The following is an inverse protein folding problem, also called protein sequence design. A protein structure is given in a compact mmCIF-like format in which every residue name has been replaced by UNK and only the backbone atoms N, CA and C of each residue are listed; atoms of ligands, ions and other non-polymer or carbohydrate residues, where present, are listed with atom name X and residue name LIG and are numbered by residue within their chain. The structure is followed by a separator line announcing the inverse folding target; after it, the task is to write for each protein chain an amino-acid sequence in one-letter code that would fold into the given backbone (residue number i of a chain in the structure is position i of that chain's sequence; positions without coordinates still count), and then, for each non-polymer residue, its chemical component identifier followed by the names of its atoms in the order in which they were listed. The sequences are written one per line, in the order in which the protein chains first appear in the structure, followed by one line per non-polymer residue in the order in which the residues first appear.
data_IF_211911073144
#
_entry.id   IF_211911073144
#
_cell.length_a   1.000
_cell.length_b   1.000
_cell.length_c   1.000
_cell.angle_alpha   90.00
_cell.angle_beta   90.00
_cell.angle_gamma   90.00
#
_symmetry.space_group_name_H-M   'P 1'
#
loop_
_entity.id
_entity.type
_entity.pdbx_description
1 polymer ?
#
# COMPACT_ATOMS: atom_id res chain seq x y z
N UNK A 1 10.21 -13.79 17.15
CA UNK A 1 11.54 -14.03 16.26
C UNK A 1 11.97 -15.19 16.31
N UNK A 2 12.22 -16.02 15.18
CA UNK A 2 12.86 -17.40 15.78
C UNK A 2 14.09 -17.48 14.48
N UNK A 3 14.95 -17.79 14.74
CA UNK A 3 16.48 -17.61 14.03
C UNK A 3 16.50 -19.23 13.86
N UNK A 4 16.68 -19.46 12.68
CA UNK A 4 16.69 -21.10 11.89
C UNK A 4 18.32 -20.58 11.43
N UNK A 5 19.10 -21.89 12.27
CA UNK A 5 20.47 -21.77 11.97
C UNK A 5 21.03 -22.66 10.76
N UNK A 6 19.99 -23.39 10.11
CA UNK A 6 19.82 -24.07 9.04
C UNK A 6 20.32 -23.27 7.91
N UNK A 7 18.91 -22.01 8.17
CA UNK A 7 19.06 -20.89 7.28
C UNK A 7 19.34 -19.91 7.20
N UNK A 8 20.06 -19.50 8.05
CA UNK A 8 21.07 -18.55 8.97
C UNK A 8 20.00 -17.42 8.88
N UNK A 9 18.52 -17.08 9.11
CA UNK A 9 17.31 -16.42 8.58
C UNK A 9 16.56 -16.08 10.15
N UNK A 10 16.17 -15.41 10.07
CA UNK A 10 15.03 -14.85 11.40
C UNK A 10 13.88 -15.03 10.90
N UNK A 11 13.57 -16.09 11.78
CA UNK A 11 12.03 -16.45 11.15
C UNK A 11 11.47 -15.94 11.86
N UNK A 12 9.35 -15.41 11.78
CA UNK A 12 8.51 -15.06 12.44
C UNK A 12 7.57 -15.80 13.12
N UNK A 13 7.92 -16.89 13.82
CA UNK A 13 7.06 -17.53 14.36
C UNK A 13 7.35 -16.94 15.99
N UNK A 14 6.43 -16.07 16.43
CA UNK A 14 6.03 -15.40 17.92
C UNK A 14 5.13 -16.36 18.51
N UNK A 15 5.97 -17.57 19.40
CA UNK A 15 5.57 -17.89 20.64
C UNK A 15 4.22 -17.23 21.81
N UNK A 16 3.33 -16.93 21.89
CA UNK A 16 2.57 -16.17 22.73
C UNK A 16 2.52 -16.95 24.34
N UNK A 17 3.26 -16.89 25.28
CA UNK A 17 2.94 -17.43 26.62
C UNK A 17 2.44 -16.80 26.79
N UNK A 18 2.09 -15.39 26.91
CA UNK A 18 1.05 -14.20 27.88
C UNK A 18 0.88 -12.98 26.68
N UNK A 19 -0.35 -12.66 26.53
CA UNK A 19 -0.33 -11.59 25.99
C UNK A 19 0.31 -10.37 26.40
N UNK A 20 0.86 -9.89 27.68
CA UNK A 20 2.19 -8.99 27.68
C UNK A 20 3.34 -10.07 27.58
N UNK A 21 3.70 -10.63 27.29
CA UNK A 21 5.48 -11.23 26.37
C UNK A 21 5.26 -12.12 25.62
N UNK A 22 5.98 -11.75 24.81
CA UNK A 22 7.14 -12.72 23.76
C UNK A 22 7.75 -13.42 23.89
N UNK A 23 7.91 -14.92 24.12
CA UNK A 23 9.15 -15.65 24.59
C UNK A 23 10.32 -15.95 22.77
N UNK A 24 11.00 -14.80 23.02
CA UNK A 24 11.97 -15.18 21.80
C UNK A 24 13.33 -16.58 22.37
N UNK A 25 12.94 -17.87 21.19
CA UNK A 25 13.71 -18.55 21.78
C UNK A 25 15.05 -18.48 20.63
N UNK A 26 15.90 -18.44 20.84
CA UNK A 26 16.92 -18.79 19.81
C UNK A 26 17.70 -20.40 19.79
N UNK A 27 17.62 -20.71 18.90
CA UNK A 27 17.82 -22.70 18.91
C UNK A 27 19.55 -22.35 18.02
N UNK A 28 20.43 -22.98 18.71
CA UNK A 28 21.95 -22.92 17.97
C UNK A 28 22.21 -24.41 18.05
N UNK A 29 23.22 -25.13 16.90
CA UNK A 29 23.67 -26.77 16.79
C UNK A 29 25.63 -26.25 17.57
N UNK A 30 25.08 -26.66 18.49
CA UNK A 30 26.61 -26.50 18.72
C UNK A 30 26.99 -26.00 20.57
N UNK A 31 26.45 -26.36 21.32
CA UNK A 31 26.98 -26.21 22.99
C UNK A 31 27.18 -24.70 22.82
N UNK A 32 26.21 -23.64 22.35
CA UNK A 32 26.16 -22.36 23.33
C UNK A 32 24.77 -22.99 24.20
N UNK A 33 24.57 -22.08 25.07
CA UNK A 33 23.61 -21.63 26.34
C UNK A 33 22.58 -20.98 25.76
N UNK A 34 21.45 -22.07 25.87
CA UNK A 34 19.90 -20.57 25.70
C UNK A 34 19.83 -19.47 26.24
N UNK A 35 19.88 -18.34 25.46
CA UNK A 35 19.62 -17.49 25.91
C UNK A 35 18.36 -16.76 25.57
N UNK A 36 17.07 -16.96 26.71
CA UNK A 36 15.82 -16.31 26.45
C UNK A 36 15.74 -14.93 26.49
N UNK A 37 15.61 -14.18 25.74
CA UNK A 37 14.86 -12.57 26.46
C UNK A 37 13.54 -12.82 26.04
N UNK A 38 13.21 -12.14 27.26
CA UNK A 38 11.87 -11.52 27.49
C UNK A 38 11.35 -10.26 26.82
N UNK A 39 10.39 -10.01 25.87
CA UNK A 39 10.12 -8.58 25.42
C UNK A 39 8.60 -8.68 25.92
N UNK A 40 8.86 -7.16 26.44
CA UNK A 40 7.54 -7.03 26.67
C UNK A 40 6.55 -6.11 25.42
N UNK A 41 5.36 -6.82 25.18
CA UNK A 41 4.71 -5.85 24.00
C UNK A 41 3.77 -4.54 24.51
N UNK A 42 5.06 -3.35 23.96
CA UNK A 42 4.82 -2.61 24.52
C UNK A 42 3.48 -1.85 23.56
N UNK A 43 2.51 -2.06 24.36
CA UNK A 43 1.05 -1.63 23.69
C UNK A 43 0.18 -2.59 23.42
N UNK A 44 -1.01 -2.56 23.39
CA UNK A 44 -1.94 -3.64 23.16
C UNK A 44 -2.66 -3.50 21.98
N UNK A 45 -2.16 -2.33 21.08
CA UNK A 45 -2.54 -1.99 19.55
C UNK A 45 -2.71 -2.97 18.75
N UNK A 46 -3.86 -3.49 17.86
CA UNK A 46 -3.78 -4.16 16.55
C UNK A 46 -3.20 -2.96 15.48
N UNK A 47 -2.98 -3.35 14.53
CA UNK A 47 -3.02 -3.13 13.13
C UNK A 47 -4.38 -2.88 12.45
N UNK A 48 -4.46 -1.45 12.19
CA UNK A 48 -5.63 -1.22 11.07
C UNK A 48 -6.26 -2.47 10.74
N UNK A 49 -7.38 -2.42 11.01
CA UNK A 49 -8.12 -3.31 10.55
C UNK A 49 -8.45 -4.54 11.57
N UNK A 50 -8.08 -4.72 12.24
CA UNK A 50 -7.46 -5.61 13.46
C UNK A 50 -8.05 -5.42 14.70
N UNK A 51 -8.24 -6.39 15.92
CA UNK A 51 -8.73 -6.73 17.07
C UNK A 51 -8.12 -7.03 17.48
N UNK A 52 -8.01 -6.58 18.79
CA UNK A 52 -7.54 -7.86 19.88
C UNK A 52 -8.27 -8.87 19.84
N UNK A 53 -7.84 -10.24 19.85
CA UNK A 53 -8.73 -11.69 20.51
C UNK A 53 -8.21 -11.72 22.20
N UNK A 54 -9.16 -11.51 22.71
CA UNK A 54 -8.36 -11.43 24.31
C UNK A 54 -8.23 -13.11 25.10
N UNK A 55 -9.12 -13.47 24.12
CA UNK A 55 -8.95 -14.97 24.59
C UNK A 55 -7.43 -15.73 23.90
N UNK A 56 -6.79 -15.54 22.86
CA UNK A 56 -5.53 -15.67 22.21
C UNK A 56 -4.79 -14.86 22.28
N UNK A 57 -5.03 -13.67 22.80
CA UNK A 57 -3.84 -12.83 22.55
C UNK A 57 -3.60 -12.52 21.33
N UNK A 58 -4.02 -12.59 20.25
CA UNK A 58 -3.51 -12.33 18.75
C UNK A 58 -4.22 -10.97 18.15
N UNK A 59 -4.39 -10.49 17.08
CA UNK A 59 -4.70 -9.67 16.18
C UNK A 59 -5.67 -10.26 14.91
N UNK A 60 -7.01 -10.24 15.16
CA UNK A 60 -7.94 -10.79 14.96
C UNK A 60 -8.43 -9.94 13.64
N UNK A 61 -8.75 -10.06 11.82
CA UNK A 61 -9.07 -9.37 11.41
C UNK A 61 -10.71 -8.89 12.19
N UNK A 62 -10.88 -7.67 11.69
CA UNK A 62 -12.36 -7.26 12.13
C UNK A 62 -13.59 -8.02 11.14
N UNK A 63 -14.90 -7.90 11.45
CA UNK A 63 -15.66 -8.64 10.63
C UNK A 63 -16.03 -7.82 9.05
N UNK A 64 -15.90 -7.99 7.97
CA UNK A 64 -15.70 -7.56 7.00
C UNK A 64 -14.48 -7.10 6.35
N UNK A 65 -13.25 -7.69 6.96
CA UNK A 65 -11.59 -7.51 6.49
C UNK A 65 -11.36 -8.84 6.54
N UNK A 66 -10.11 -8.97 5.62
CA UNK A 66 -9.25 -10.40 4.94
C UNK A 66 -7.89 -10.24 5.54
N UNK A 67 -7.54 -11.19 5.75
CA UNK A 67 -6.37 -11.20 5.73
C UNK A 67 -5.53 -11.19 4.70
N UNK A 68 -4.72 -10.28 4.61
CA UNK A 68 -3.83 -10.32 3.11
C UNK A 68 -2.30 -9.76 3.27
N UNK A 69 -1.53 -10.49 3.07
CA UNK A 69 -0.14 -9.98 3.06
C UNK A 69 0.62 -9.62 4.49
N UNK A 70 -0.21 -10.15 5.08
CA UNK A 70 0.45 -10.57 6.86
C UNK A 70 -0.52 -8.74 7.34
N UNK A 71 -1.47 -8.36 7.35
CA UNK A 71 -2.29 -7.38 7.11
C UNK A 71 -3.90 -7.51 7.35
N UNK A 72 -4.78 -7.07 8.05
CA UNK A 72 -5.92 -7.11 7.67
C UNK A 72 -6.25 -5.63 6.50
N UNK A 73 -7.21 -6.13 5.81
CA UNK A 73 -7.55 -5.07 4.87
C UNK A 73 -9.20 -5.77 4.42
N UNK A 74 -9.88 -4.32 3.86
CA UNK A 74 -11.08 -4.53 3.30
C UNK A 74 -11.13 -5.97 1.86
N UNK A 75 -12.18 -5.96 2.05
CA UNK A 75 -11.77 -7.02 0.42
C UNK A 75 -12.32 -6.11 -0.79
N UNK A 76 -11.04 -5.99 -1.91
CA UNK A 76 -11.01 -5.06 -2.86
C UNK A 76 -12.49 -5.36 -3.34
N UNK A 77 -13.32 -4.05 -3.62
CA UNK A 77 -14.54 -4.13 -4.38
C UNK A 77 -13.79 -3.91 -5.63
N UNK A 78 -13.41 -4.84 -6.29
CA UNK A 78 -13.31 -4.85 -8.09
C UNK A 78 -14.01 -4.28 -8.76
N UNK A 79 -14.14 -3.04 -8.71
CA UNK A 79 -14.75 -2.18 -9.85
C UNK A 79 -14.20 -1.42 -10.85
N UNK A 80 -14.06 -1.90 -12.15
CA UNK A 80 -13.04 -1.22 -13.16
C UNK A 80 -13.73 0.31 -13.20
N UNK A 81 -14.87 0.95 -12.90
CA UNK A 81 -15.38 1.96 -12.44
C UNK A 81 -14.96 3.17 -11.76
N UNK A 82 -14.01 2.75 -10.65
CA UNK A 82 -13.57 3.34 -9.98
C UNK A 82 -12.52 4.17 -10.39
N UNK A 83 -11.63 5.44 -9.76
CA UNK A 83 -10.85 6.69 -10.58
C UNK A 83 -11.53 7.68 -11.04
N UNK A 84 -11.09 8.69 -11.69
CA UNK A 84 -11.38 9.93 -12.27
C UNK A 84 -12.35 9.45 -12.50
N UNK A 85 -13.64 10.13 -13.32
CA UNK A 85 -14.96 9.82 -13.92
C UNK A 85 -14.41 10.53 -15.13
N UNK A 86 -14.72 10.35 -16.51
CA UNK A 86 -14.87 11.00 -17.77
C UNK A 86 -15.61 12.46 -17.39
N UNK A 87 -14.73 13.67 -18.02
CA UNK A 87 -15.07 15.21 -18.11
C UNK A 87 -16.54 15.71 -17.84
N UNK A 88 -17.61 14.51 -18.48
CA UNK A 88 -18.61 14.35 -18.85
C UNK A 88 -20.03 13.63 -18.16
N UNK A 89 -18.82 12.85 -17.36
CA UNK A 89 -19.79 11.79 -16.28
C UNK A 89 -19.71 12.80 -14.83
N UNK A 90 -19.51 14.00 -14.71
CA UNK A 90 -19.31 14.40 -13.35
C UNK A 90 -20.32 15.45 -13.45
N UNK A 91 -21.22 15.67 -12.02
CA UNK A 91 -21.76 16.23 -11.08
C UNK A 91 -21.15 17.01 -9.90
N UNK A 92 -21.25 18.11 -10.03
CA UNK A 92 -20.79 18.74 -8.71
C UNK A 92 -19.59 18.21 -8.51
N UNK A 93 -19.69 18.27 -7.01
CA UNK A 93 -18.21 17.96 -6.33
C UNK A 93 -17.76 16.46 -6.69
N UNK A 94 -16.67 16.22 -7.64
CA UNK A 94 -16.63 15.24 -8.71
C UNK A 94 -17.39 14.00 -8.01
N UNK A 95 -18.67 13.79 -8.53
CA UNK A 95 -19.24 12.38 -8.11
C UNK A 95 -19.47 11.91 -9.59
N UNK A 96 -18.81 10.77 -9.62
CA UNK A 96 -19.36 10.07 -11.07
C UNK A 96 -20.96 9.59 -11.02
N UNK A 97 -21.81 10.36 -12.10
CA UNK A 97 -23.20 9.98 -11.99
C UNK A 97 -23.44 8.72 -12.73
N UNK A 98 -22.95 7.71 -13.32
CA UNK A 98 -23.35 6.52 -13.93
C UNK A 98 -23.49 5.40 -12.75
N UNK A 99 -22.27 5.55 -11.58
CA UNK A 99 -21.96 4.54 -10.96
C UNK A 99 -22.00 5.07 -8.83
N UNK A 100 -21.95 6.66 -8.85
CA UNK A 100 -21.97 6.71 -7.55
C UNK A 100 -21.05 7.03 -7.18
N UNK A 101 -20.03 6.71 -7.14
CA UNK A 101 -18.26 7.23 -7.10
C UNK A 101 -18.18 8.37 -7.23
N UNK A 102 -17.89 9.04 -5.63
CA UNK A 102 -17.50 10.12 -5.12
C UNK A 102 -15.57 9.95 -5.13
N UNK A 103 -15.30 11.22 -6.09
CA UNK A 103 -13.81 10.96 -6.41
C UNK A 103 -12.95 12.04 -5.87
N UNK A 104 -11.91 12.05 -5.48
CA UNK A 104 -11.56 13.20 -5.27
C UNK A 104 -9.64 13.08 -4.58
N UNK A 105 -8.75 13.97 -5.28
CA UNK A 105 -7.94 14.01 -5.29
C UNK A 105 -7.06 14.98 -4.80
N UNK A 106 -6.07 15.04 -3.63
CA UNK A 106 -5.53 15.81 -3.21
C UNK A 106 -3.96 16.02 -2.95
N UNK A 107 -3.31 16.70 -3.37
CA UNK A 107 -1.92 17.29 -3.66
C UNK A 107 -0.95 17.15 -2.32
N UNK A 108 -0.34 16.07 -2.06
CA UNK A 108 0.60 16.55 -0.80
C UNK A 108 1.94 17.22 -0.91
N UNK A 109 2.29 16.85 -1.76
CA UNK A 109 3.50 17.56 -2.49
C UNK A 109 3.63 17.49 -3.92
N UNK A 110 4.23 18.64 -4.23
CA UNK A 110 4.38 18.84 -5.76
C UNK A 110 5.58 18.56 -6.14
N UNK A 111 6.70 19.00 -5.25
CA UNK A 111 8.23 19.27 -6.09
C UNK A 111 8.83 18.41 -4.47
N UNK A 112 9.93 18.11 -4.66
CA UNK A 112 10.69 17.80 -6.30
C UNK A 112 10.02 16.17 -6.63
N UNK A 113 9.40 15.36 -5.72
CA UNK A 113 8.66 14.62 -6.07
C UNK A 113 7.25 14.22 -5.60
N UNK A 114 6.22 14.45 -6.87
CA UNK A 114 5.24 14.60 -6.51
C UNK A 114 3.92 13.71 -5.72
N UNK A 115 3.57 14.05 -4.94
CA UNK A 115 2.62 12.70 -4.04
C UNK A 115 1.13 13.85 -3.99
N UNK A 116 0.44 12.75 -4.59
CA UNK A 116 -0.96 12.87 -4.48
C UNK A 116 -1.94 11.91 -3.71
N UNK A 117 -3.06 11.74 -3.16
CA UNK A 117 -3.88 10.98 -2.66
C UNK A 117 -5.05 10.76 -3.43
N UNK A 118 -5.86 9.67 -3.74
CA UNK A 118 -6.99 9.31 -4.47
C UNK A 118 -7.96 8.82 -3.74
N UNK A 119 -9.13 9.66 -3.48
CA UNK A 119 -10.26 9.00 -2.62
C UNK A 119 -11.66 8.48 -3.61
N UNK A 120 -11.71 7.28 -3.49
CA UNK A 120 -12.73 6.51 -4.01
C UNK A 120 -13.87 6.43 -3.26
N UNK A 121 -15.26 6.61 -3.32
CA UNK A 121 -16.10 6.98 -2.29
C UNK A 121 -17.27 5.39 -2.42
N UNK A 122 -16.90 4.81 -3.30
CA UNK A 122 -17.22 3.09 -3.69
C UNK A 122 -16.76 2.41 -2.72
N UNK A 123 -15.46 2.46 -2.16
CA UNK A 123 -14.71 1.46 -0.79
C UNK A 123 -14.25 2.49 -0.07
N UNK A 124 -14.25 4.02 -0.12
CA UNK A 124 -14.24 4.58 1.13
C UNK A 124 -12.51 4.57 1.83
N UNK A 125 -11.74 4.15 0.64
CA UNK A 125 -10.07 4.57 0.68
C UNK A 125 -9.07 5.44 0.06
N UNK A 126 -8.47 5.80 0.60
CA UNK A 126 -7.53 6.54 -0.36
C UNK A 126 -6.25 5.84 -0.35
N UNK A 127 -6.23 6.26 -1.96
CA UNK A 127 -4.62 5.55 -2.06
C UNK A 127 -3.59 6.63 -2.37
N UNK A 128 -2.52 6.34 -3.01
CA UNK A 128 -1.61 7.31 -3.15
C UNK A 128 -0.69 7.19 -4.67
N UNK A 129 0.02 8.09 -5.08
CA UNK A 129 0.71 8.08 -6.43
C UNK A 129 1.60 6.75 -6.85
N UNK A 130 1.94 6.04 -5.68
CA UNK A 130 3.18 5.01 -5.65
C UNK A 130 1.98 3.90 -5.32
N UNK A 131 1.07 3.50 -5.18
CA UNK A 131 0.28 2.24 -5.00
C UNK A 131 -0.45 1.61 -5.56
N UNK A 132 0.50 1.53 -7.03
CA UNK A 132 -0.10 0.98 -8.35
C UNK A 132 0.44 -0.43 -8.12
N UNK A 133 0.23 -1.78 -8.24
CA UNK A 133 0.09 -2.97 -8.40
C UNK A 133 -0.57 -3.90 -9.10
N UNK A 134 0.20 -4.92 -9.03
CA UNK A 134 -0.63 -6.09 -10.03
C UNK A 134 -0.86 -7.52 -9.26
N UNK A 135 -2.30 -7.81 -9.06
CA UNK A 135 -2.67 -9.22 -8.30
C UNK A 135 -2.72 -10.46 -9.71
N UNK A 136 -2.31 -11.53 -9.04
CA UNK A 136 -3.18 -12.61 -9.82
C UNK A 136 -4.41 -12.71 -9.52
N UNK A 137 -5.76 -13.31 -10.36
CA UNK A 137 -6.47 -13.80 -9.91
C UNK A 137 -6.78 -14.67 -10.67
N UNK A 138 -6.83 -16.47 -10.50
CA UNK A 138 -6.98 -17.63 -11.42
C UNK A 138 -5.74 -17.38 -12.16
N UNK A 139 -6.99 -17.32 -13.62
CA UNK A 139 -6.22 -17.18 -14.59
C UNK A 139 -5.92 -16.04 -15.46
N UNK A 140 -6.06 -14.57 -14.45
CA UNK A 140 -6.13 -13.45 -14.99
C UNK A 140 -5.32 -12.48 -14.35
N UNK A 141 -4.89 -11.50 -14.19
CA UNK A 141 -4.08 -10.39 -13.71
C UNK A 141 -4.67 -9.13 -13.29
N UNK A 142 -5.12 -8.60 -12.17
CA UNK A 142 -6.02 -7.66 -11.75
C UNK A 142 -4.53 -6.78 -11.88
N UNK A 143 -4.74 -5.17 -12.43
CA UNK A 143 -4.22 -4.36 -12.46
C UNK A 143 -4.69 -3.18 -11.81
N UNK A 144 -4.00 -2.95 -10.53
CA UNK A 144 -4.56 -1.81 -9.59
C UNK A 144 -4.11 -0.34 -9.29
N UNK A 145 -4.37 0.53 -10.29
CA UNK A 145 -3.77 1.88 -10.31
C UNK A 145 -4.47 2.89 -9.26
N UNK A 146 -3.20 3.85 -9.56
CA UNK A 146 -3.06 5.05 -7.82
C UNK A 146 -4.38 5.56 -7.86
N UNK A 147 -5.45 5.80 -8.80
CA UNK A 147 -6.41 6.13 -8.43
C UNK A 147 -7.72 5.10 -8.29
N UNK A 148 -7.55 3.75 -8.29
CA UNK A 148 -8.06 3.19 -7.67
C UNK A 148 -8.52 2.20 -8.52
N UNK A 149 -9.01 2.59 -9.97
CA UNK A 149 -9.00 1.88 -10.94
C UNK A 149 -8.58 0.48 -11.15
N UNK A 150 -9.01 -0.41 -11.54
CA UNK A 150 -8.96 -1.96 -11.53
C UNK A 150 -9.58 -2.95 -12.92
N UNK A 151 -7.82 -2.90 -13.43
CA UNK A 151 -8.30 -3.58 -15.14
C UNK A 151 -7.59 -5.25 -15.18
N UNK A 152 -8.42 -5.60 -15.76
CA UNK A 152 -8.43 -6.98 -15.71
C UNK A 152 -7.79 -6.93 -17.23
N UNK A 153 -6.56 -8.21 -16.86
CA UNK A 153 -6.08 -8.17 -18.20
C UNK A 153 -5.92 -10.19 -18.19
N UNK A 154 -5.80 -10.77 -19.29
CA UNK A 154 -6.10 -11.82 -19.65
C UNK A 154 -4.90 -12.25 -20.40
N UNK A 155 -4.35 -14.11 -20.81
CA UNK A 155 -3.56 -14.07 -21.58
C UNK A 155 -2.88 -14.85 -21.16
N UNK A 156 -1.97 -16.15 -22.27
CA UNK A 156 -1.10 -17.12 -21.78
C UNK A 156 0.20 -16.64 -22.06
N UNK A 157 0.25 -15.74 -22.87
CA UNK A 157 1.73 -15.17 -23.43
C UNK A 157 2.25 -14.19 -22.44
N UNK A 158 3.21 -13.61 -23.81
CA UNK A 158 3.99 -12.44 -23.15
C UNK A 158 3.10 -11.21 -23.00
N UNK A 159 2.14 -11.00 -24.02
CA UNK A 159 1.28 -9.85 -24.18
C UNK A 159 -0.17 -10.28 -24.01
N UNK A 160 -0.45 -9.41 -22.48
CA UNK A 160 -1.89 -9.65 -21.97
C UNK A 160 -2.87 -8.72 -22.34
N UNK A 161 -3.96 -9.05 -22.35
CA UNK A 161 -5.23 -8.31 -23.00
C UNK A 161 -6.43 -7.71 -21.95
N UNK A 162 -6.46 -6.48 -21.97
CA UNK A 162 -7.70 -6.07 -21.18
C UNK A 162 -9.36 -5.67 -22.34
N UNK A 163 -10.68 -6.17 -21.53
CA UNK A 163 -11.74 -5.34 -22.15
C UNK A 163 -12.05 -3.78 -21.58
N UNK A 164 -11.53 -3.76 -20.56
CA UNK A 164 -11.86 -2.46 -19.88
C UNK A 164 -10.33 -1.40 -19.64
N UNK A 165 -9.52 -1.74 -20.62
CA UNK A 165 -7.86 -0.89 -20.29
C UNK A 165 -7.40 -1.36 -21.90
N UNK A 166 -7.28 -0.14 -22.31
CA UNK A 166 -6.64 0.08 -23.51
C UNK A 166 -4.95 0.34 -23.21
N UNK A 167 -4.78 0.40 -22.43
CA UNK A 167 -2.86 0.00 -22.13
C UNK A 167 -2.72 -1.16 -22.55
N UNK A 168 -1.25 -1.51 -22.68
CA UNK A 168 -0.59 -2.54 -23.02
C UNK A 168 -0.21 -3.15 -21.46
N UNK A 169 0.10 -4.50 -21.40
CA UNK A 169 0.49 -5.40 -20.10
C UNK A 169 1.30 -6.42 -20.74
N UNK A 170 2.16 -6.37 -20.48
CA UNK A 170 3.40 -7.54 -20.78
C UNK A 170 3.86 -8.28 -19.89
N UNK A 171 4.04 -9.51 -19.91
CA UNK A 171 4.88 -9.91 -18.81
C UNK A 171 6.23 -10.93 -19.34
N UNK A 172 7.38 -10.26 -18.79
CA UNK A 172 8.55 -10.36 -19.33
C UNK A 172 9.75 -10.98 -18.21
N UNK A 173 10.05 -12.07 -18.37
CA UNK A 173 11.77 -12.55 -17.12
C UNK A 173 10.79 -12.70 -15.80
N UNK A 174 9.58 -13.02 -15.64
CA UNK A 174 8.65 -12.83 -14.22
C UNK A 174 8.21 -11.47 -14.01
N UNK A 175 8.81 -10.65 -14.20
CA UNK A 175 8.29 -8.64 -14.33
C UNK A 175 7.14 -8.43 -15.30
N UNK A 176 6.26 -7.56 -14.95
CA UNK A 176 4.93 -6.91 -15.62
C UNK A 176 5.47 -5.51 -15.73
N UNK A 177 5.12 -4.80 -17.37
CA UNK A 177 5.70 -3.74 -17.82
C UNK A 177 4.00 -3.42 -18.64
N UNK A 178 3.61 -2.30 -18.02
CA UNK A 178 2.19 -1.67 -18.46
C UNK A 178 2.89 0.01 -18.93
N UNK A 179 2.03 -0.13 -20.33
CA UNK A 179 1.86 0.80 -20.98
C UNK A 179 0.56 1.68 -21.17
N UNK A 180 0.70 2.83 -20.42
CA UNK A 180 -0.95 3.69 -20.78
C UNK A 180 -0.73 3.97 -21.96
N UNK A 181 -2.38 4.47 -22.47
CA UNK A 181 -2.71 5.05 -23.81
C UNK A 181 -1.58 6.66 -23.71
N UNK A 182 -1.16 7.19 -22.29
CA UNK A 182 -0.79 8.45 -22.35
C UNK A 182 0.48 8.26 -22.43
N UNK A 183 1.14 7.18 -22.69
CA UNK A 183 2.80 6.50 -23.07
C UNK A 183 2.95 7.08 -21.22
N UNK A 184 2.29 6.55 -20.15
CA UNK A 184 2.90 6.74 -18.81
C UNK A 184 3.57 4.87 -18.71
N UNK A 185 4.71 4.30 -17.92
CA UNK A 185 4.95 3.56 -18.26
C UNK A 185 5.40 2.88 -16.95
N UNK A 186 5.07 1.88 -16.74
CA UNK A 186 4.80 1.47 -14.92
C UNK A 186 5.49 -0.04 -14.78
N UNK A 187 6.78 -0.43 -14.74
CA UNK A 187 6.93 -1.72 -14.28
C UNK A 187 7.10 -2.05 -13.13
N UNK A 188 6.69 -3.80 -12.87
CA UNK A 188 6.47 -3.85 -11.56
C UNK A 188 7.22 -5.29 -11.22
N UNK A 189 7.65 -5.34 -10.35
CA UNK A 189 8.27 -6.51 -9.74
C UNK A 189 8.05 -7.73 -9.97
N UNK A 190 8.61 -8.97 -9.47
CA UNK A 190 7.74 -10.42 -9.93
C UNK A 190 6.81 -10.57 -8.86
N UNK A 191 6.77 -10.10 -7.91
CA UNK A 191 5.40 -9.91 -6.65
C UNK A 191 4.35 -8.94 -7.26
N UNK A 192 4.11 -8.41 -8.57
CA UNK A 192 3.42 -7.30 -8.91
C UNK A 192 3.59 -6.18 -8.01
N UNK A 193 4.38 -5.98 -7.60
CA UNK A 193 4.65 -4.24 -6.63
C UNK A 193 5.41 -3.35 -8.11
N UNK A 194 5.00 -2.14 -7.78
CA UNK A 194 5.87 -1.09 -8.23
C UNK A 194 7.42 -1.30 -8.10
N UNK A 195 8.00 -0.93 -9.13
CA UNK A 195 9.08 -1.05 -9.25
C UNK A 195 9.78 0.47 -9.82
N UNK A 196 9.45 0.88 -11.07
CA UNK A 196 9.90 2.01 -11.66
C UNK A 196 8.59 2.39 -12.13
N UNK A 197 8.50 4.18 -11.96
CA UNK A 197 7.08 4.62 -12.84
C UNK A 197 7.91 5.67 -13.60
N UNK A 198 7.46 6.34 -14.98
CA UNK A 198 7.68 6.83 -16.18
C UNK A 198 6.67 7.37 -16.50
N UNK A 199 6.73 9.21 -15.79
CA UNK A 199 4.95 10.11 -16.29
C UNK A 199 4.83 10.16 -17.60
N UNK A 200 3.78 10.93 -17.78
CA UNK A 200 3.51 11.12 -19.50
C UNK A 200 4.59 11.96 -19.79
N UNK A 201 4.54 12.91 -18.90
CA UNK A 201 5.78 14.42 -18.87
C UNK A 201 7.21 13.47 -18.97
N UNK A 202 7.49 12.14 -18.79
CA UNK A 202 9.14 11.82 -18.89
C UNK A 202 9.64 11.50 -17.72
N UNK A 203 8.82 12.05 -16.48
CA UNK A 203 9.92 11.82 -15.35
C UNK A 203 9.92 10.81 -14.79
N UNK A 204 11.15 10.37 -14.18
CA UNK A 204 11.15 8.48 -13.99
C UNK A 204 11.65 8.55 -12.41
N UNK A 205 10.74 7.26 -12.05
CA UNK A 205 10.99 7.32 -10.02
C UNK A 205 11.48 5.65 -10.26
N UNK A 206 12.43 5.95 -9.11
CA UNK A 206 12.86 3.83 -9.14
C UNK A 206 11.77 3.58 -7.83
N UNK A 207 11.21 3.04 -7.27
CA UNK A 207 10.75 2.58 -5.72
C UNK A 207 11.15 1.46 -5.47
N UNK A 208 11.53 1.70 -4.47
CA UNK A 208 12.66 0.54 -3.42
C UNK A 208 11.75 0.24 -1.96
N UNK A 209 11.24 -1.22 -1.92
CA UNK A 209 10.62 -1.81 -0.50
C UNK A 209 11.39 -2.18 0.60
N UNK A 210 11.58 -2.13 1.59
CA UNK A 210 11.85 -2.83 3.18
C UNK A 210 10.64 -2.02 3.46
N UNK A 211 11.14 -1.52 4.98
CA UNK A 211 10.76 -1.37 5.93
C UNK A 211 9.26 -0.52 6.02
N UNK A 212 9.88 0.48 4.47
CA UNK A 212 8.99 1.70 4.40
C UNK A 212 9.55 1.47 2.65
N UNK A 213 8.70 2.06 1.97
CA UNK A 213 8.79 2.76 0.56
C UNK A 213 10.17 3.91 0.27
N UNK A 214 10.88 3.69 -0.56
CA UNK A 214 11.99 5.02 -0.81
C UNK A 214 11.83 5.06 -2.27
N UNK A 215 10.83 6.15 -2.73
CA UNK A 215 11.11 6.77 -3.68
C UNK A 215 12.31 7.45 -4.42
N UNK A 216 12.51 7.52 -5.52
CA UNK A 216 13.76 7.95 -5.94
C UNK A 216 13.65 8.83 -7.60
N UNK A 217 13.99 9.62 -7.87
CA UNK A 217 13.72 10.49 -9.25
C UNK A 217 15.79 10.53 -9.48
N UNK A 218 15.22 11.55 -10.95
CA UNK A 218 16.74 11.38 -11.57
C UNK A 218 17.75 12.14 -11.11
N UNK A 219 17.45 12.83 -10.43
CA UNK A 219 18.18 14.16 -9.76
C UNK A 219 18.78 14.00 -8.15
N UNK A 220 18.23 12.46 -7.53
CA UNK A 220 18.95 11.68 -6.22
C UNK A 220 17.77 12.26 -5.21
N UNK A 221 16.43 12.96 -5.53
CA UNK A 221 15.87 13.32 -4.14
C UNK A 221 14.81 11.73 -4.02
N UNK A 222 14.95 11.92 -2.83
CA UNK A 222 14.45 10.46 -1.81
C UNK A 222 13.31 11.08 -1.25
N UNK A 223 11.91 10.32 -1.59
CA UNK A 223 10.45 10.41 -1.00
C UNK A 223 10.43 9.03 0.13
N UNK A 224 10.53 9.11 0.96
CA UNK A 224 10.59 7.96 2.10
C UNK A 224 8.73 7.59 2.61
N UNK A 225 7.66 6.56 2.03
CA UNK A 225 6.78 6.30 2.62
C UNK A 225 6.71 5.29 3.53
N UNK A 226 5.52 5.29 4.27
CA UNK A 226 5.08 4.24 5.22
C UNK A 226 3.69 3.95 4.94
N UNK A 227 3.45 2.88 4.58
CA UNK A 227 2.12 2.62 4.14
C UNK A 227 1.15 1.23 5.33
N UNK A 228 0.20 1.30 5.60
CA UNK A 228 -0.93 0.66 6.07
C UNK A 228 -1.09 -0.78 4.97
N UNK A 229 -1.88 -1.62 5.57
CA UNK A 229 -2.47 -2.70 5.09
C UNK A 229 -3.09 -2.69 4.10
N UNK A 230 -4.05 -1.66 4.01
CA UNK A 230 -4.51 -1.00 2.34
C UNK A 230 -3.95 -0.39 1.04
N UNK A 231 -2.76 0.05 1.52
CA UNK A 231 -1.92 1.01 0.95
C UNK A 231 -2.04 2.70 1.32
N UNK A 232 -2.65 2.82 1.77
CA UNK A 232 -2.87 3.89 2.29
C UNK A 232 -1.39 4.36 2.83
N UNK A 233 -1.56 5.66 3.04
CA UNK A 233 0.21 6.79 3.83
C UNK A 233 -0.31 6.94 4.90
N UNK A 234 0.27 5.99 5.81
CA UNK A 234 0.69 6.60 7.58
C UNK A 234 1.80 7.39 7.44
N UNK A 235 2.71 8.04 6.75
CA UNK A 235 3.67 8.52 6.84
C UNK A 235 4.50 9.49 5.54
N UNK A 236 4.30 10.34 5.12
CA UNK A 236 5.55 10.33 4.00
C UNK A 236 6.66 11.60 4.63
N UNK A 237 8.32 11.80 4.03
CA UNK A 237 9.24 12.43 4.55
C UNK A 237 10.31 12.52 3.19
N UNK A 238 9.91 14.01 2.61
CA UNK A 238 11.33 14.32 2.47
C UNK A 238 12.18 15.45 2.59
N UNK A 239 13.16 15.43 2.50
CA UNK A 239 13.87 16.66 2.99
C UNK A 239 14.08 16.71 4.57
N UNK A 240 13.55 18.11 4.88
CA UNK A 240 12.85 18.01 6.21
C UNK A 240 11.47 18.19 6.72
N UNK A 241 10.93 17.50 5.33
CA UNK A 241 9.14 17.99 5.98
C UNK A 241 8.87 16.39 5.86
N UNK A 242 7.82 16.22 6.58
CA UNK A 242 6.97 15.08 7.43
C UNK A 242 5.51 15.72 7.45
N UNK A 243 4.83 14.58 6.44
CA UNK A 243 3.54 14.63 6.80
C UNK A 243 2.89 12.96 7.73
N UNK A 244 1.98 13.06 8.09
CA UNK A 244 1.60 12.38 9.00
C UNK A 244 0.19 11.92 8.51
N UNK A 245 -0.81 11.09 8.50
CA UNK A 245 -2.06 10.56 8.03
C UNK A 245 -2.62 9.60 9.15
N UNK A 246 -3.52 9.78 10.08
CA UNK A 246 -4.25 9.55 11.03
C UNK A 246 -5.60 8.72 10.29
N UNK A 247 -6.08 8.05 10.54
CA UNK A 247 -7.21 6.91 10.43
C UNK A 247 -8.25 6.48 11.60
N UNK A 248 -9.65 6.26 11.90
CA UNK A 248 -10.40 6.24 12.41
C UNK A 248 -10.00 4.78 12.61
N UNK A 249 -11.03 3.69 13.14
CA UNK A 249 -11.02 2.49 12.83
C UNK A 249 -11.90 1.70 12.19
N UNK A 250 -12.39 2.81 11.57
CA UNK A 250 -12.99 1.99 10.48
C UNK A 250 -12.13 2.17 8.69
N UNK A 251 -11.05 2.69 8.66
CA UNK A 251 -9.50 3.29 8.28
C UNK A 251 -10.21 4.70 7.17
N UNK A 252 -11.47 5.07 7.88
CA UNK A 252 -11.22 6.29 7.14
C UNK A 252 -10.04 7.70 7.98
N UNK A 253 -9.90 8.43 6.75
CA UNK A 253 -8.86 9.00 6.77
C UNK A 253 -9.52 10.65 7.82
N UNK A 254 -9.05 10.67 9.28
CA UNK A 254 -10.05 11.96 9.83
C UNK A 254 -8.16 12.82 9.91
N UNK A 255 -7.23 13.21 9.62
CA UNK A 255 -6.68 13.82 9.85
C UNK A 255 -5.17 13.74 8.82
N UNK A 256 -4.84 15.00 8.60
CA UNK A 256 -3.32 15.08 7.74
C UNK A 256 -2.56 16.26 8.71
N UNK A 257 -1.52 15.84 9.50
CA UNK A 257 -0.60 17.01 10.09
C UNK A 257 0.70 16.97 9.09
N UNK A 258 1.27 18.17 8.02
CA UNK A 258 2.25 18.40 7.38
C UNK A 258 3.26 19.40 8.69
N UNK A 259 4.31 19.33 8.79
CA UNK A 259 4.90 19.86 9.47
C UNK A 259 6.83 19.88 8.50
N UNK A 260 7.06 20.76 8.58
CA UNK A 260 7.96 22.05 7.85
C UNK A 260 8.96 22.39 8.69
N UNK A 261 10.37 22.22 9.34
CA UNK A 261 10.96 23.10 10.32
C UNK A 261 9.76 22.83 12.06
N UNK A 262 9.73 24.20 12.02
CA UNK A 262 8.99 24.37 13.29
C UNK A 262 7.72 24.66 12.81
N UNK A 263 7.04 25.24 11.41
CA UNK A 263 5.58 25.15 11.20
C UNK A 263 4.96 23.36 11.42
N UNK A 264 3.98 23.87 11.45
CA UNK A 264 2.53 22.77 10.99
C UNK A 264 1.58 22.97 11.16
N UNK A 265 1.03 22.43 9.90
CA UNK A 265 -0.40 22.64 9.75
C UNK A 265 -1.19 21.08 9.76
N UNK A 266 -2.69 21.30 10.05
CA UNK A 266 -3.44 20.22 10.03
C UNK A 266 -5.11 20.36 9.53
N UNK A 267 -5.08 19.26 8.95
CA UNK A 267 -6.41 19.57 8.28
C UNK A 267 -7.26 18.56 8.30
N UNK A 268 -8.10 18.66 8.61
CA UNK A 268 -9.60 17.70 9.53
C UNK A 268 -10.49 17.03 8.18
N UNK A 269 -10.56 15.80 8.32
CA UNK A 269 -11.86 15.23 7.60
C UNK A 269 -12.69 14.82 8.05
N UNK A 270 -14.25 14.84 7.81
CA UNK A 270 -15.56 14.46 8.51
C UNK A 270 -15.97 14.12 7.53
N UNK A 271 -16.88 12.90 7.81
CA UNK A 271 -17.67 11.77 6.69
C UNK A 271 -18.74 11.67 7.15
#
# INVERSE_FOLDING_TARGET
YYFDNTSKNWLKEIHRVNPKWVQCSVSGTGGITWQTSEASLIGNSCPLGAELNNETGSCDCRPGYEMDDGGCKLPDKNSPDKGAPPPEGCAGNPVNITNGNKYQVEHDLITPIPLARHYNGLDGLWRHSFSARITRKDDSYLLYREDGKVSEFTGAGRDLTSLTDLGKLSRLAGRFFYTSELNETIEFDPYGKLARLKTKEGRKYRVERGANLTISDEHGNKLVLSEGANHQLLRAQIGGMSIEYTYDKEQRLTSVTRTDGQYSTKTQYLY
#
